data_IF_205431445241
#
_entry.id   IF_205431445241
#
_cell.length_a   1.000
_cell.length_b   1.000
_cell.length_c   1.000
_cell.angle_alpha   90.00
_cell.angle_beta   90.00
_cell.angle_gamma   90.00
#
_symmetry.space_group_name_H-M   'P 1'
#
loop_
_entity.id
_entity.type
_entity.pdbx_description
1 polymer ?
#
# COMPACT_ATOMS: atom_id res chain seq x y z
N UNK A 1 41.17 51.72 71.97
CA UNK A 1 41.93 50.19 72.70
C UNK A 1 41.12 49.04 72.61
N UNK A 2 40.29 48.76 73.61
CA UNK A 2 38.89 47.92 74.19
C UNK A 2 37.69 47.93 73.04
N UNK A 3 37.22 48.80 72.23
CA UNK A 3 36.34 48.71 71.21
C UNK A 3 36.46 47.97 69.60
N UNK A 4 37.96 48.56 69.21
CA UNK A 4 38.86 47.47 68.32
C UNK A 4 39.16 46.20 68.37
N UNK A 5 39.14 45.59 69.72
CA UNK A 5 39.31 44.19 70.28
C UNK A 5 37.71 43.45 69.85
N UNK A 6 36.98 44.24 70.18
CA UNK A 6 35.20 43.59 70.65
C UNK A 6 35.17 43.90 68.72
N UNK A 7 35.34 44.29 67.88
CA UNK A 7 35.08 44.91 66.24
C UNK A 7 35.89 43.29 65.79
N UNK A 8 37.05 43.40 65.64
CA UNK A 8 37.60 42.05 65.36
C UNK A 8 36.85 40.97 65.81
N UNK A 9 37.05 40.48 67.07
CA UNK A 9 36.40 39.39 67.63
C UNK A 9 34.65 39.61 66.47
N UNK A 10 34.35 40.19 66.33
CA UNK A 10 32.94 39.66 66.43
C UNK A 10 33.18 39.92 64.59
N UNK A 11 33.91 39.92 63.87
CA UNK A 11 34.52 39.84 63.02
C UNK A 11 34.49 38.40 62.30
N UNK A 12 35.96 37.92 63.45
CA UNK A 12 36.31 36.75 63.47
C UNK A 12 35.13 35.61 63.26
N UNK A 13 34.23 35.77 64.68
CA UNK A 13 33.17 34.74 64.29
C UNK A 13 32.01 35.20 63.04
N UNK A 14 31.94 36.22 62.80
CA UNK A 14 30.89 36.42 61.36
C UNK A 14 31.54 35.48 60.05
N UNK A 15 32.85 35.37 60.73
CA UNK A 15 33.66 35.13 58.85
C UNK A 15 34.09 33.19 59.56
N UNK A 16 33.97 32.86 60.77
CA UNK A 16 33.51 31.43 60.98
C UNK A 16 32.34 31.10 60.86
N UNK A 17 31.37 31.78 60.63
CA UNK A 17 29.88 31.54 60.48
C UNK A 17 29.65 30.99 58.48
N UNK A 18 30.50 32.25 58.10
CA UNK A 18 30.32 32.58 56.81
C UNK A 18 30.80 31.11 55.95
N UNK A 19 32.20 30.64 56.64
CA UNK A 19 33.05 29.50 56.36
C UNK A 19 31.95 28.18 56.34
N UNK A 20 31.62 28.16 57.49
CA UNK A 20 30.44 26.77 58.14
C UNK A 20 29.45 26.93 57.17
N UNK A 21 29.06 27.76 56.82
CA UNK A 21 27.87 27.97 55.99
C UNK A 21 27.95 27.99 54.31
N UNK A 22 29.06 28.20 54.16
CA UNK A 22 30.12 27.81 52.61
C UNK A 22 30.01 26.40 52.84
N UNK A 23 30.86 25.69 53.54
CA UNK A 23 31.24 24.50 53.67
C UNK A 23 29.84 23.58 53.11
N UNK A 24 28.45 23.88 54.20
CA UNK A 24 27.49 23.37 54.00
C UNK A 24 26.83 23.51 52.87
N UNK A 25 26.80 24.48 51.87
CA UNK A 25 26.13 24.71 51.09
C UNK A 25 26.93 23.92 49.49
N UNK A 26 28.24 23.46 49.86
CA UNK A 26 29.16 23.21 49.21
C UNK A 26 28.64 21.02 49.27
N UNK A 27 28.86 21.01 50.54
CA UNK A 27 28.32 19.52 50.60
C UNK A 27 26.71 19.59 49.64
N UNK A 28 26.17 20.14 50.14
CA UNK A 28 24.62 20.04 49.43
C UNK A 28 24.70 20.09 48.39
N UNK A 29 25.87 20.97 47.35
CA UNK A 29 25.94 21.01 45.97
C UNK A 29 26.43 19.61 45.83
N UNK A 30 27.76 18.73 46.10
CA UNK A 30 28.01 17.56 45.63
C UNK A 30 26.92 16.63 46.21
N UNK A 31 25.83 16.70 47.01
CA UNK A 31 25.25 15.79 47.15
C UNK A 31 23.90 15.85 46.00
N UNK A 32 23.03 17.04 45.94
CA UNK A 32 22.59 17.66 44.36
C UNK A 32 23.63 16.75 42.93
N UNK A 33 24.40 17.05 42.92
CA UNK A 33 25.32 16.64 42.00
C UNK A 33 25.55 14.65 41.58
N UNK A 34 25.54 14.28 42.64
CA UNK A 34 25.28 12.60 42.90
C UNK A 34 24.45 12.21 42.41
N UNK A 35 23.08 12.66 43.05
CA UNK A 35 22.05 12.53 42.76
C UNK A 35 21.79 12.65 41.28
N UNK A 36 21.77 14.02 40.90
CA UNK A 36 21.78 13.82 39.52
C UNK A 36 22.67 12.97 38.49
N UNK A 37 23.63 12.58 38.99
CA UNK A 37 24.57 11.75 37.80
C UNK A 37 23.88 10.08 38.03
N UNK A 38 23.04 9.65 39.09
CA UNK A 38 22.37 8.59 39.37
C UNK A 38 21.09 9.00 38.36
N UNK A 39 20.39 9.98 38.44
CA UNK A 39 18.78 10.17 37.39
C UNK A 39 19.78 10.23 36.01
N UNK A 40 21.03 10.74 35.55
CA UNK A 40 21.27 10.77 34.10
C UNK A 40 21.34 9.46 33.69
N UNK A 41 21.96 8.54 34.84
CA UNK A 41 22.54 6.90 33.80
C UNK A 41 21.18 6.11 34.19
N UNK A 42 20.12 6.73 34.98
CA UNK A 42 18.51 5.74 34.93
C UNK A 42 18.26 6.50 33.64
N UNK A 43 18.22 7.80 33.03
CA UNK A 43 17.41 8.01 31.46
C UNK A 43 18.54 7.42 30.56
N UNK A 44 19.84 7.59 30.78
CA UNK A 44 20.29 6.59 29.22
C UNK A 44 19.65 5.10 29.21
N UNK A 45 19.72 4.44 30.27
CA UNK A 45 19.27 3.32 30.32
C UNK A 45 17.48 3.10 29.55
N UNK A 46 16.87 3.60 30.08
CA UNK A 46 15.44 4.10 29.78
C UNK A 46 15.78 4.30 28.43
N UNK A 47 16.22 5.50 28.07
CA UNK A 47 16.56 5.51 26.34
C UNK A 47 16.92 4.35 25.62
N UNK A 48 17.84 3.92 26.02
CA UNK A 48 18.08 2.25 25.10
C UNK A 48 17.27 1.63 25.30
N UNK A 49 16.77 1.26 26.27
CA UNK A 49 15.39 0.25 26.34
C UNK A 49 14.22 0.60 25.29
N UNK A 50 13.73 1.96 25.17
CA UNK A 50 13.17 2.63 24.58
C UNK A 50 13.00 2.94 22.73
N UNK A 51 14.72 2.97 23.13
CA UNK A 51 15.35 2.94 21.32
C UNK A 51 15.22 1.06 21.12
N UNK A 52 15.31 0.32 22.05
CA UNK A 52 15.25 -0.96 21.22
C UNK A 52 13.76 -1.55 21.45
N UNK A 53 12.99 -1.20 22.35
CA UNK A 53 11.39 -1.45 22.17
C UNK A 53 10.97 -1.17 20.57
N UNK A 54 11.61 0.07 20.21
CA UNK A 54 10.94 0.95 19.32
C UNK A 54 11.35 0.44 17.76
N UNK A 55 12.71 -0.46 17.50
CA UNK A 55 13.32 -0.79 16.75
C UNK A 55 12.60 -1.92 16.72
N UNK A 56 12.05 -3.37 17.56
CA UNK A 56 11.41 -4.48 17.76
C UNK A 56 9.93 -4.15 17.10
N UNK A 57 9.32 -3.34 17.30
CA UNK A 57 7.67 -2.78 17.15
C UNK A 57 7.74 -2.14 15.60
N UNK A 58 8.84 -1.77 15.09
CA UNK A 58 9.37 -1.25 13.58
C UNK A 58 9.54 -2.54 12.69
N UNK A 59 9.92 -3.61 12.79
CA UNK A 59 9.91 -5.16 12.70
C UNK A 59 8.67 -5.67 12.76
N UNK A 60 8.29 -5.95 13.55
CA UNK A 60 6.63 -6.57 13.25
C UNK A 60 5.80 -5.61 12.68
N UNK A 61 6.08 -3.89 12.38
CA UNK A 61 4.75 -3.68 11.65
C UNK A 61 5.15 -3.61 10.29
N UNK A 62 6.46 -4.37 9.81
CA UNK A 62 7.11 -4.27 8.44
C UNK A 62 6.45 -5.83 7.96
N UNK A 63 6.51 -6.62 9.41
CA UNK A 63 6.41 -8.02 9.18
C UNK A 63 4.61 -8.29 8.59
N UNK A 64 3.68 -7.64 9.28
CA UNK A 64 2.80 -7.65 9.32
C UNK A 64 2.13 -6.73 8.22
N UNK A 65 2.87 -5.82 7.92
CA UNK A 65 2.77 -5.24 6.03
C UNK A 65 2.55 -6.19 5.31
N UNK A 66 3.72 -6.92 5.51
CA UNK A 66 3.89 -8.11 4.60
C UNK A 66 3.20 -9.22 4.54
N UNK A 67 2.41 -9.65 5.48
CA UNK A 67 1.46 -10.33 5.43
C UNK A 67 0.16 -10.34 5.06
N UNK A 68 0.02 -8.92 5.14
CA UNK A 68 -1.38 -8.05 4.77
C UNK A 68 -1.36 -7.51 3.24
N UNK A 69 -0.19 -7.41 2.92
CA UNK A 69 -0.01 -7.57 1.25
C UNK A 69 -0.18 -8.81 0.71
N UNK A 70 0.25 -10.27 0.97
CA UNK A 70 -0.25 -11.26 1.32
C UNK A 70 -1.65 -11.98 1.00
N UNK A 71 -2.06 -11.23 1.96
CA UNK A 71 -3.54 -11.56 1.94
C UNK A 71 -4.10 -10.69 1.10
N UNK A 72 -4.19 -9.61 0.47
CA UNK A 72 -4.35 -8.66 -0.51
C UNK A 72 -4.35 -9.50 -2.04
N UNK A 73 -2.66 -10.35 -2.34
CA UNK A 73 -2.58 -10.87 -3.58
C UNK A 73 -3.64 -12.51 -3.63
N UNK A 74 -4.02 -12.79 -2.37
CA UNK A 74 -4.78 -14.12 -2.13
C UNK A 74 -6.07 -13.84 -2.95
N UNK A 75 -6.28 -12.71 -2.30
CA UNK A 75 -8.02 -12.16 -2.33
C UNK A 75 -8.18 -12.11 -3.94
N UNK A 76 -7.22 -11.55 -4.63
CA UNK A 76 -7.08 -11.18 -6.26
C UNK A 76 -7.08 -12.40 -6.66
N UNK A 77 -6.08 -13.27 -6.67
CA UNK A 77 -6.14 -14.43 -7.19
C UNK A 77 -7.49 -15.49 -6.79
N UNK A 78 -8.43 -15.16 -5.90
CA UNK A 78 -9.55 -15.99 -5.25
C UNK A 78 -10.58 -15.79 -6.02
N UNK A 79 -10.74 -13.79 -6.20
CA UNK A 79 -11.26 -13.52 -7.00
C UNK A 79 -11.59 -14.03 -8.63
N UNK A 80 -9.82 -14.12 -9.65
CA UNK A 80 -9.86 -14.26 -10.73
C UNK A 80 -10.82 -15.87 -10.99
N UNK A 81 -10.25 -16.78 -10.14
CA UNK A 81 -10.30 -18.00 -9.87
C UNK A 81 -12.04 -17.99 -9.84
N UNK A 82 -12.99 -17.56 -9.15
CA UNK A 82 -14.17 -17.76 -9.32
C UNK A 82 -14.75 -16.66 -10.32
N UNK A 83 -14.24 -15.81 -11.28
CA UNK A 83 -15.28 -15.24 -12.43
C UNK A 83 -14.49 -16.54 -13.77
N UNK A 84 -13.07 -16.88 -13.98
CA UNK A 84 -12.75 -17.34 -14.84
C UNK A 84 -13.97 -18.26 -15.73
N UNK A 85 -14.53 -19.40 -15.05
CA UNK A 85 -15.80 -20.34 -15.66
C UNK A 85 -16.27 -19.23 -15.88
N UNK A 86 -17.45 -18.08 -15.59
CA UNK A 86 -18.64 -17.14 -15.92
C UNK A 86 -17.80 -16.42 -17.34
N UNK A 87 -16.39 -16.23 -16.85
CA UNK A 87 -15.72 -15.47 -17.85
C UNK A 87 -15.64 -16.25 -19.21
N UNK A 88 -15.35 -17.57 -19.50
CA UNK A 88 -15.20 -18.27 -20.23
C UNK A 88 -16.72 -18.93 -21.27
N UNK A 89 -17.38 -18.85 -20.20
CA UNK A 89 -18.57 -19.13 -20.89
C UNK A 89 -19.29 -17.39 -21.49
N UNK A 90 -18.95 -16.83 -20.97
CA UNK A 90 -19.29 -14.97 -21.62
C UNK A 90 -18.45 -15.10 -23.47
N UNK A 91 -17.41 -15.43 -22.89
CA UNK A 91 -16.36 -14.95 -24.11
C UNK A 91 -16.53 -16.26 -25.25
N UNK A 92 -16.79 -17.59 -24.96
CA UNK A 92 -17.35 -18.53 -25.98
C UNK A 92 -18.33 -18.13 -26.72
N UNK A 93 -19.83 -17.98 -25.59
CA UNK A 93 -21.06 -18.26 -26.43
C UNK A 93 -21.63 -16.25 -26.86
N UNK A 94 -20.79 -15.72 -25.84
CA UNK A 94 -21.63 -14.18 -26.72
C UNK A 94 -20.53 -13.40 -27.74
N UNK A 95 -18.96 -13.65 -27.67
CA UNK A 95 -18.19 -13.30 -28.35
C UNK A 95 -17.26 -14.16 -28.99
N UNK A 96 -17.87 -15.49 -29.33
CA UNK A 96 -17.59 -16.53 -30.09
C UNK A 96 -15.93 -16.75 -29.88
N UNK A 97 -15.29 -16.23 -29.06
CA UNK A 97 -13.81 -17.03 -28.76
C UNK A 97 -13.52 -18.03 -28.96
N UNK A 98 -12.60 -18.22 -29.80
CA UNK A 98 -12.00 -19.32 -29.89
C UNK A 98 -10.97 -19.97 -28.85
N UNK A 99 -10.19 -19.34 -28.18
CA UNK A 99 -8.84 -19.41 -27.63
C UNK A 99 -9.10 -18.64 -26.24
N UNK A 100 -9.14 -19.02 -25.50
CA UNK A 100 -9.19 -18.48 -23.98
C UNK A 100 -7.86 -19.03 -23.14
N UNK A 101 -7.12 -18.29 -22.33
CA UNK A 101 -5.70 -18.08 -21.92
C UNK A 101 -6.14 -17.12 -20.28
N UNK A 102 -6.22 -18.03 -19.52
CA UNK A 102 -5.95 -17.25 -18.17
C UNK A 102 -4.62 -16.86 -17.60
N UNK A 103 -4.42 -15.94 -16.91
CA UNK A 103 -3.05 -15.38 -16.26
C UNK A 103 -1.88 -15.89 -17.11
N UNK A 104 -2.36 -14.24 -18.10
CA UNK A 104 -1.22 -14.34 -19.16
C UNK A 104 0.02 -13.90 -18.57
N UNK A 105 0.81 -13.60 -18.67
CA UNK A 105 2.17 -13.35 -18.90
C UNK A 105 3.50 -12.84 -19.50
N UNK A 106 3.44 -11.57 -20.11
CA UNK A 106 4.80 -11.25 -20.70
C UNK A 106 5.58 -10.47 -20.22
N UNK A 107 6.50 -10.77 -21.10
CA UNK A 107 8.38 -9.53 -20.42
C UNK A 107 8.83 -9.90 -21.64
N UNK A 108 9.31 -8.20 -22.18
CA UNK A 108 9.74 -8.06 -22.95
C UNK A 108 10.95 -6.62 -22.74
N UNK A 109 12.03 -6.64 -23.09
CA UNK A 109 13.48 -5.60 -22.77
C UNK A 109 12.68 -4.51 -21.15
N UNK A 110 12.73 -5.50 -20.21
CA UNK A 110 12.76 -4.86 -19.02
C UNK A 110 11.34 -4.87 -18.61
N UNK A 111 10.71 -4.88 -19.51
CA UNK A 111 9.05 -4.10 -19.01
C UNK A 111 8.24 -5.84 -18.72
N UNK A 112 7.17 -5.92 -18.19
CA UNK A 112 5.62 -6.81 -17.69
C UNK A 112 4.78 -6.10 -18.10
N UNK A 113 4.03 -7.44 -18.40
CA UNK A 113 2.37 -7.32 -18.66
C UNK A 113 2.24 -8.12 -18.00
N UNK A 114 0.65 -8.14 -17.19
CA UNK A 114 -0.38 -9.21 -16.64
C UNK A 114 -1.47 -8.99 -17.53
N UNK A 115 -2.36 -10.24 -17.53
CA UNK A 115 -3.49 -9.87 -18.00
C UNK A 115 -4.46 -11.13 -17.54
N UNK A 116 -5.26 -11.05 -16.81
CA UNK A 116 -5.97 -12.03 -16.21
C UNK A 116 -6.44 -13.10 -16.99
N UNK A 117 -7.32 -12.31 -18.18
CA UNK A 117 -8.08 -13.25 -18.97
C UNK A 117 -7.73 -12.45 -20.45
N UNK A 118 -6.65 -13.25 -21.44
CA UNK A 118 -6.94 -13.41 -22.77
C UNK A 118 -7.54 -14.22 -23.77
N UNK A 119 -8.21 -13.33 -24.37
CA UNK A 119 -9.43 -14.49 -25.26
C UNK A 119 -9.04 -13.40 -26.74
N UNK A 120 -9.01 -14.43 -27.88
CA UNK A 120 -9.20 -14.46 -29.52
C UNK A 120 -9.89 -14.80 -29.81
N UNK A 121 -10.07 -14.93 -31.35
CA UNK A 121 -10.81 -15.64 -32.29
C UNK A 121 -9.97 -14.95 -33.95
N UNK A 122 -9.75 -16.03 -34.68
CA UNK A 122 -9.07 -15.74 -36.56
C UNK A 122 -10.27 -15.38 -37.01
N UNK A 123 -9.85 -15.63 -38.43
CA UNK A 123 -10.65 -15.52 -39.19
C UNK A 123 -11.97 -14.20 -39.06
N UNK A 124 -13.10 -14.75 -39.56
CA UNK A 124 -13.89 -13.33 -39.74
C UNK A 124 -14.13 -12.61 -38.13
N UNK A 125 -14.08 -13.39 -37.19
CA UNK A 125 -14.72 -12.47 -35.95
C UNK A 125 -12.94 -11.90 -35.93
N UNK A 126 -12.03 -11.81 -36.21
CA UNK A 126 -10.76 -12.06 -36.12
C UNK A 126 -10.60 -10.34 -34.76
N UNK A 127 -10.89 -10.90 -33.62
CA UNK A 127 -10.97 -10.27 -31.93
C UNK A 127 -9.90 -10.91 -31.08
N UNK A 128 -9.44 -9.64 -30.16
CA UNK A 128 -8.97 -10.18 -28.80
C UNK A 128 -10.10 -9.14 -27.91
N UNK A 129 -9.67 -9.80 -26.37
CA UNK A 129 -10.55 -9.62 -25.29
C UNK A 129 -9.61 -9.56 -24.76
N UNK A 130 -9.26 -8.39 -23.83
CA UNK A 130 -8.44 -8.21 -22.35
C UNK A 130 -9.16 -8.07 -21.17
N UNK A 131 -9.78 -9.56 -20.53
CA UNK A 131 -10.46 -9.15 -19.39
C UNK A 131 -9.42 -8.70 -17.93
N UNK A 132 -10.17 -7.76 -17.40
CA UNK A 132 -9.32 -7.76 -16.21
C UNK A 132 -10.43 -7.58 -14.81
N UNK A 133 -9.99 -8.71 -14.07
CA UNK A 133 -11.11 -9.38 -12.62
C UNK A 133 -10.56 -7.96 -11.47
N UNK A 134 -11.59 -7.34 -11.06
CA UNK A 134 -11.40 -6.41 -9.66
C UNK A 134 -12.49 -7.17 -9.05
N UNK A 135 -11.68 -7.55 -7.40
CA UNK A 135 -12.96 -7.60 -6.43
C UNK A 135 -14.14 -6.16 -5.92
N UNK A 136 -12.83 -4.75 -6.21
CA UNK A 136 -13.36 -3.95 -5.68
C UNK A 136 -12.84 -2.70 -6.87
N UNK A 137 -14.01 -2.17 -7.67
CA UNK A 137 -13.42 -1.37 -8.67
C UNK A 137 -12.93 0.15 -7.89
N UNK A 138 -11.82 0.63 -8.25
CA UNK A 138 -11.99 2.27 -8.41
C UNK A 138 -11.39 2.66 -9.84
N UNK A 139 -11.43 4.18 -9.91
CA UNK A 139 -10.89 4.74 -11.35
C UNK A 139 -9.82 4.01 -11.96
N UNK A 140 -8.29 3.98 -10.98
CA UNK A 140 -7.36 3.63 -10.84
C UNK A 140 -7.71 2.35 -11.75
N UNK A 141 -8.45 0.94 -12.13
CA UNK A 141 -9.04 0.25 -12.31
C UNK A 141 -9.12 0.04 -14.33
N UNK A 142 -9.86 1.51 -14.27
CA UNK A 142 -10.17 1.77 -15.94
C UNK A 142 -8.64 2.00 -16.16
N UNK A 143 -7.64 2.98 -15.68
CA UNK A 143 -6.62 3.27 -16.40
C UNK A 143 -5.89 2.00 -16.81
N UNK A 144 -5.62 1.16 -15.41
CA UNK A 144 -4.86 0.00 -15.74
C UNK A 144 -4.81 -0.75 -16.53
N UNK A 145 -6.28 -1.07 -16.79
CA UNK A 145 -7.45 -1.97 -18.21
C UNK A 145 -6.72 -1.04 -19.35
N UNK A 146 -6.67 0.30 -19.49
CA UNK A 146 -5.78 1.03 -20.69
C UNK A 146 -4.75 0.75 -20.84
N UNK A 147 -4.31 1.18 -20.50
CA UNK A 147 -2.76 0.94 -20.20
C UNK A 147 -2.14 -0.35 -20.78
N UNK A 148 -2.87 -1.12 -20.41
CA UNK A 148 -2.64 -3.08 -20.43
C UNK A 148 -3.02 -3.23 -22.34
N UNK A 149 -4.36 -2.64 -22.74
CA UNK A 149 -4.65 -2.62 -24.37
C UNK A 149 -3.66 -1.69 -25.03
N UNK A 150 -3.32 -0.44 -24.70
CA UNK A 150 -2.36 0.23 -25.36
C UNK A 150 -1.14 -0.40 -25.31
N UNK A 151 -0.39 -1.10 -24.48
CA UNK A 151 0.89 -1.37 -24.72
C UNK A 151 0.84 -3.50 -25.53
N UNK A 152 -0.81 -3.69 -25.50
CA UNK A 152 -1.01 -4.70 -25.86
C UNK A 152 -0.21 -5.47 -27.48
N UNK A 153 -0.17 -4.79 -27.93
CA UNK A 153 0.03 -4.87 -29.54
C UNK A 153 2.01 -5.21 -29.65
N UNK A 154 2.28 -4.65 -28.87
CA UNK A 154 3.58 -4.20 -28.59
C UNK A 154 4.35 -6.35 -27.87
N UNK A 155 3.42 -6.15 -27.14
CA UNK A 155 3.87 -7.59 -26.74
C UNK A 155 3.28 -8.42 -26.89
N UNK A 156 2.87 -8.41 -27.51
CA UNK A 156 1.78 -9.44 -28.94
C UNK A 156 1.67 -9.16 -30.19
N UNK A 157 2.73 -9.08 -30.65
CA UNK A 157 2.69 -8.57 -32.11
C UNK A 157 1.62 -9.54 -33.46
N UNK A 158 1.86 -10.70 -32.81
CA UNK A 158 0.71 -12.01 -33.89
C UNK A 158 -0.39 -11.36 -33.85
N UNK A 159 -0.98 -10.29 -32.59
CA UNK A 159 -2.22 -9.96 -32.93
C UNK A 159 -2.48 -8.45 -33.37
N UNK A 160 -1.80 -8.26 -34.07
CA UNK A 160 -1.82 -6.65 -34.43
C UNK A 160 -2.51 -5.99 -35.48
N UNK A 161 -3.21 -7.03 -36.10
CA UNK A 161 -4.34 -7.06 -37.05
C UNK A 161 -5.53 -7.18 -36.53
N UNK A 162 -5.57 -7.82 -35.15
CA UNK A 162 -7.49 -7.97 -34.21
C UNK A 162 -7.68 -6.56 -34.20
N UNK A 163 -8.90 -6.41 -34.03
CA UNK A 163 -9.49 -5.82 -33.25
C UNK A 163 -9.29 -5.86 -31.48
N UNK A 164 -9.31 -5.14 -30.74
CA UNK A 164 -9.01 -5.39 -29.25
C UNK A 164 -9.90 -4.45 -28.70
N UNK A 165 -10.37 -5.16 -27.26
CA UNK A 165 -11.71 -4.41 -26.82
C UNK A 165 -10.80 -5.31 -25.16
N UNK A 166 -11.63 -4.05 -24.36
CA UNK A 166 -11.27 -4.60 -22.86
C UNK A 166 -12.85 -4.63 -22.03
N UNK A 167 -12.31 -5.78 -20.69
CA UNK A 167 -13.55 -5.79 -20.11
C UNK A 167 -13.09 -5.56 -18.88
N UNK A 168 -13.79 -5.13 -17.92
CA UNK A 168 -13.86 -4.82 -16.67
C UNK A 168 -14.87 -5.86 -15.80
N UNK A 169 -14.13 -7.28 -15.18
CA UNK A 169 -15.09 -8.18 -14.45
C UNK A 169 -15.32 -7.47 -12.93
N UNK A 170 -16.45 -7.06 -12.64
CA UNK A 170 -16.03 -6.73 -11.06
C UNK A 170 -17.19 -7.57 -9.85
N UNK A 171 -16.68 -7.67 -8.62
CA UNK A 171 -17.24 -7.97 -7.59
C UNK A 171 -18.25 -7.17 -7.05
N UNK A 172 -17.94 -5.73 -7.06
CA UNK A 172 -18.42 -5.01 -6.34
C UNK A 172 -17.91 -3.54 -7.02
N UNK A 173 -18.78 -2.86 -7.38
CA UNK A 173 -18.90 -2.00 -8.84
C UNK A 173 -20.47 -0.72 -8.67
N UNK A 174 -19.79 0.36 -8.52
CA UNK A 174 -20.92 1.54 -8.15
C UNK A 174 -21.40 1.81 -9.67
N UNK A 175 -22.76 2.56 -9.57
CA UNK A 175 -23.26 2.94 -10.94
C UNK A 175 -22.52 3.66 -11.48
N UNK A 176 -21.61 4.75 -10.64
CA UNK A 176 -21.26 5.92 -11.31
C UNK A 176 -20.00 5.36 -12.07
N UNK A 177 -18.86 4.47 -11.25
CA UNK A 177 -18.68 3.89 -12.02
C UNK A 177 -18.34 3.05 -13.58
N UNK A 178 -19.43 2.14 -13.34
CA UNK A 178 -20.39 1.47 -14.19
C UNK A 178 -20.19 2.43 -15.59
N UNK A 179 -20.98 3.28 -15.23
CA UNK A 179 -21.12 4.61 -16.61
C UNK A 179 -19.77 4.96 -16.86
N UNK A 180 -18.87 5.13 -16.08
CA UNK A 180 -17.74 5.74 -16.43
C UNK A 180 -16.77 4.84 -17.24
N UNK A 181 -16.89 3.73 -17.20
CA UNK A 181 -16.17 2.32 -17.48
C UNK A 181 -16.78 2.18 -18.70
N UNK A 182 -17.54 2.45 -19.16
CA UNK A 182 -18.74 2.35 -20.36
C UNK A 182 -18.47 3.22 -21.13
N UNK A 183 -18.59 4.63 -20.92
CA UNK A 183 -18.26 5.97 -21.60
C UNK A 183 -16.84 6.01 -22.07
N UNK A 184 -15.55 4.72 -21.34
CA UNK A 184 -14.56 4.89 -21.69
C UNK A 184 -14.46 3.65 -22.73
N UNK A 185 -15.52 3.38 -23.23
CA UNK A 185 -16.00 2.13 -23.85
C UNK A 185 -15.08 0.52 -23.87
N UNK A 186 -15.36 0.38 -22.26
CA UNK A 186 -15.03 -1.00 -22.28
C UNK A 186 -15.91 -1.28 -21.61
N UNK A 187 -15.90 -2.82 -22.02
CA UNK A 187 -16.90 -3.59 -21.42
C UNK A 187 -17.20 -4.11 -19.53
N UNK A 188 -18.37 -3.76 -19.50
CA UNK A 188 -18.60 -3.87 -18.06
C UNK A 188 -18.92 -5.63 -17.28
N UNK A 189 -18.43 -6.42 -16.70
CA UNK A 189 -18.97 -8.16 -16.26
C UNK A 189 -19.54 -7.98 -14.86
N UNK A 190 -20.40 -8.26 -14.20
CA UNK A 190 -20.90 -8.24 -12.59
C UNK A 190 -21.46 -9.59 -12.39
N UNK A 191 -20.83 -9.61 -11.28
CA UNK A 191 -21.16 -10.88 -10.34
C UNK A 191 -22.70 -11.07 -10.06
N UNK A 192 -23.60 -12.10 -10.54
CA UNK A 192 -25.16 -11.84 -9.79
C UNK A 192 -25.15 -13.08 -9.34
N UNK A 193 -25.57 -13.51 -8.32
CA UNK A 193 -25.63 -14.79 -7.94
C UNK A 193 -24.70 -15.84 -8.34
N UNK A 194 -23.48 -15.33 -7.83
CA UNK A 194 -22.45 -16.34 -8.51
C UNK A 194 -21.72 -16.07 -9.10
N UNK A 195 -22.39 -15.66 -10.29
CA UNK A 195 -21.62 -15.97 -12.10
C UNK A 195 -21.91 -14.72 -12.62
N UNK A 196 -20.93 -14.65 -13.59
CA UNK A 196 -20.44 -13.31 -13.86
C UNK A 196 -21.29 -12.85 -15.21
N UNK A 197 -22.53 -11.97 -15.28
CA UNK A 197 -22.71 -11.63 -16.79
C UNK A 197 -22.20 -10.73 -17.02
N UNK A 198 -22.82 -9.59 -18.51
CA UNK A 198 -22.56 -8.50 -18.88
C UNK A 198 -23.16 -7.71 -18.58
N UNK A 199 -22.63 -6.34 -18.12
CA UNK A 199 -23.59 -5.76 -17.55
C UNK A 199 -23.23 -4.02 -18.35
N UNK A 200 -23.77 -4.38 -19.61
CA UNK A 200 -23.42 -3.52 -20.85
C UNK A 200 -24.78 -3.39 -21.68
N UNK A 201 -25.10 -2.45 -21.84
CA UNK A 201 -26.32 -1.78 -22.77
C UNK A 201 -26.01 -2.63 -24.13
N UNK A 202 -27.30 -2.91 -24.48
CA UNK A 202 -27.51 -3.92 -26.24
C UNK A 202 -26.81 -2.95 -27.41
N UNK A 203 -27.12 -1.69 -27.24
CA UNK A 203 -26.42 -0.83 -28.33
C UNK A 203 -24.89 -0.30 -27.93
N UNK A 204 -24.56 -0.79 -27.01
CA UNK A 204 -23.26 -0.70 -26.50
C UNK A 204 -22.07 -0.36 -27.67
N UNK A 205 -21.45 0.79 -27.78
CA UNK A 205 -20.72 0.69 -28.64
C UNK A 205 -19.33 0.86 -28.11
N UNK A 206 -18.62 -0.34 -28.09
CA UNK A 206 -16.78 -0.86 -27.31
C UNK A 206 -16.12 0.32 -28.46
N UNK A 207 -14.82 0.34 -27.57
CA UNK A 207 -13.77 1.51 -28.11
C UNK A 207 -12.96 -0.04 -28.88
N UNK A 208 -12.29 0.43 -29.69
CA UNK A 208 -11.10 -0.81 -30.30
C UNK A 208 -10.03 -0.16 -30.14
N UNK A 209 -8.96 -0.59 -29.42
CA UNK A 209 -7.51 -0.23 -29.20
C UNK A 209 -6.82 -0.62 -30.13
#
# INVERSE_FOLDING_TARGET
MLNLFRENDLQIKQLLRAQQETERQFQETERHFRENDVQIKQLLLAQQETKHEQKETARQLKELGKQIGGLGEKFGSFTEGLALPSMERILRQQFQMEIISPSVRASKTGQHLEIDVLAYANGDVNTAYIVEVKSHVREEAITQLKNILDRFRAFFPEHRDKRVFGILAAVDLSASLRERILNEGLYVARIHDGIFELDTPADFQPKAW
#
